data_IF_953405560751
#
_entry.id   IF_953405560751
#
_cell.length_a   1.000
_cell.length_b   1.000
_cell.length_c   1.000
_cell.angle_alpha   90.00
_cell.angle_beta   90.00
_cell.angle_gamma   90.00
#
_symmetry.space_group_name_H-M   'P 1'
#
loop_
_entity.id
_entity.type
_entity.pdbx_description
1 polymer ?
#
# COMPACT_ATOMS: atom_id res chain seq x y z
N UNK A 1 39.64 19.89 -3.05
CA UNK A 1 39.68 18.70 -2.95
C UNK A 1 38.27 18.22 -4.06
N UNK A 2 38.26 17.63 -5.21
CA UNK A 2 37.01 17.27 -5.81
C UNK A 2 37.50 15.63 -5.35
N UNK A 3 35.63 15.66 -4.87
CA UNK A 3 35.38 14.31 -3.89
C UNK A 3 35.27 13.29 -5.42
N UNK A 4 36.19 12.23 -4.86
CA UNK A 4 35.89 11.33 -5.94
C UNK A 4 34.25 10.97 -5.93
N UNK A 5 34.15 10.75 -7.21
CA UNK A 5 32.77 10.64 -7.85
C UNK A 5 32.28 9.22 -6.94
N UNK A 6 31.48 9.54 -6.44
CA UNK A 6 30.83 8.37 -5.72
C UNK A 6 30.39 7.50 -6.96
N UNK A 7 30.37 6.16 -6.81
CA UNK A 7 29.87 5.20 -7.87
C UNK A 7 28.19 5.44 -7.66
N UNK A 8 27.90 5.26 -8.62
CA UNK A 8 26.12 5.40 -8.97
C UNK A 8 25.85 3.99 -8.42
N UNK A 9 24.51 4.26 -7.92
CA UNK A 9 23.62 3.08 -7.39
C UNK A 9 22.94 2.63 -8.66
N UNK A 10 23.55 1.76 -9.16
CA UNK A 10 22.71 0.62 -10.04
C UNK A 10 21.06 0.05 -9.88
N UNK A 11 20.01 0.59 -10.49
CA UNK A 11 19.24 -0.30 -10.25
C UNK A 11 18.11 -0.92 -11.65
N UNK A 12 18.44 -2.06 -11.55
CA UNK A 12 17.09 -3.20 -12.27
C UNK A 12 15.60 -2.34 -11.91
N UNK A 13 15.11 -1.55 -12.75
CA UNK A 13 13.57 -1.64 -13.11
C UNK A 13 12.44 -3.09 -13.74
N UNK A 14 11.93 -3.49 -12.62
CA UNK A 14 11.14 -4.55 -12.96
C UNK A 14 9.82 -4.36 -13.06
N UNK A 15 9.42 -4.09 -14.40
CA UNK A 15 7.57 -3.15 -15.06
C UNK A 15 7.85 -2.13 -15.88
N UNK A 16 7.30 -1.74 -16.56
CA UNK A 16 7.67 0.10 -17.40
C UNK A 16 6.37 0.46 -17.51
N UNK A 17 5.43 0.07 -16.55
CA UNK A 17 4.12 0.42 -17.07
C UNK A 17 3.58 1.78 -16.86
N UNK A 18 2.45 2.29 -16.40
CA UNK A 18 2.21 3.30 -15.72
C UNK A 18 2.92 4.15 -14.44
N UNK A 19 3.09 3.57 -13.61
CA UNK A 19 3.96 3.28 -12.44
C UNK A 19 5.30 3.11 -12.58
N UNK A 20 6.03 2.18 -13.57
CA UNK A 20 7.21 2.30 -13.35
C UNK A 20 8.42 3.32 -14.66
N UNK A 21 6.99 3.68 -15.57
CA UNK A 21 7.56 5.15 -16.48
C UNK A 21 7.42 6.31 -15.34
N UNK A 22 6.51 6.48 -14.38
CA UNK A 22 6.76 7.86 -13.58
C UNK A 22 7.84 7.64 -12.30
N UNK A 23 7.79 6.48 -12.27
CA UNK A 23 8.99 6.35 -11.37
C UNK A 23 10.48 6.52 -11.92
N UNK A 24 10.68 6.02 -13.04
CA UNK A 24 12.06 6.03 -13.76
C UNK A 24 11.63 7.81 -13.88
N UNK A 25 10.86 8.38 -14.84
CA UNK A 25 10.61 10.01 -14.68
C UNK A 25 11.54 10.93 -13.25
N UNK A 26 10.28 10.52 -12.72
CA UNK A 26 10.88 11.04 -11.40
C UNK A 26 12.26 10.61 -10.43
N UNK A 27 12.62 9.91 -10.98
CA UNK A 27 13.82 9.23 -10.43
C UNK A 27 15.45 10.00 -11.32
N UNK A 28 15.13 10.28 -12.73
CA UNK A 28 15.74 11.40 -13.40
C UNK A 28 15.74 12.65 -13.05
N UNK A 29 14.68 12.92 -13.18
CA UNK A 29 14.67 14.82 -12.60
C UNK A 29 15.44 14.95 -11.17
N UNK A 30 15.04 13.88 -10.67
CA UNK A 30 15.47 14.22 -9.18
C UNK A 30 16.82 13.08 -8.54
N UNK A 31 17.74 13.04 -9.50
CA UNK A 31 18.67 12.59 -9.24
C UNK A 31 20.18 13.50 -8.28
N UNK A 32 20.06 14.33 -8.83
CA UNK A 32 20.98 15.65 -8.39
C UNK A 32 20.52 15.47 -6.71
N UNK A 33 19.33 15.84 -6.41
CA UNK A 33 19.01 16.04 -4.81
C UNK A 33 19.06 14.35 -4.21
N UNK A 34 18.66 13.60 -4.76
CA UNK A 34 19.48 12.28 -4.26
C UNK A 34 20.66 12.13 -4.76
N UNK A 35 21.48 12.18 -5.04
CA UNK A 35 22.92 12.28 -5.11
C UNK A 35 22.85 13.37 -3.73
N UNK A 36 22.76 14.40 -3.58
CA UNK A 36 23.36 15.27 -2.37
C UNK A 36 22.55 15.01 -1.31
N UNK A 37 21.63 14.09 -0.89
CA UNK A 37 20.82 13.77 0.10
C UNK A 37 21.73 12.39 0.82
N UNK A 38 22.16 12.04 -0.80
CA UNK A 38 22.77 10.32 -0.49
C UNK A 38 23.71 9.99 -0.14
N UNK A 39 25.04 10.80 -1.18
CA UNK A 39 26.05 11.10 -1.30
C UNK A 39 26.34 9.85 -2.92
N UNK A 40 24.94 9.45 -3.22
CA UNK A 40 25.09 8.11 -4.42
C UNK A 40 24.08 8.85 -5.09
N UNK A 41 24.61 9.03 -6.64
CA UNK A 41 23.16 9.06 -7.49
C UNK A 41 23.15 7.29 -8.18
N UNK A 42 21.59 7.49 -8.14
CA UNK A 42 20.82 6.97 -8.87
C UNK A 42 20.81 6.30 -10.17
N UNK A 43 21.02 5.46 -11.02
CA UNK A 43 20.93 5.40 -12.18
C UNK A 43 20.09 4.05 -12.59
N UNK A 44 19.26 4.12 -13.44
CA UNK A 44 18.54 2.80 -13.95
C UNK A 44 19.69 1.89 -15.08
N UNK A 45 19.94 1.02 -14.20
CA UNK A 45 20.56 0.04 -15.75
C UNK A 45 20.40 -0.59 -16.64
N UNK A 46 18.73 -1.03 -16.38
CA UNK A 46 18.50 -1.95 -17.12
C UNK A 46 16.46 -1.73 -16.51
N UNK A 47 15.90 -2.38 -17.80
CA UNK A 47 14.66 -2.48 -17.42
C UNK A 47 13.85 -3.73 -17.99
N UNK A 48 12.85 -4.50 -17.49
CA UNK A 48 12.45 -5.15 -17.71
C UNK A 48 10.46 -5.38 -18.22
N UNK A 49 10.20 -5.16 -19.75
CA UNK A 49 8.98 -5.13 -19.47
C UNK A 49 8.57 -6.76 -20.16
N UNK A 50 7.45 -6.23 -20.44
CA UNK A 50 6.66 -7.79 -21.31
C UNK A 50 7.03 -8.15 -22.58
N UNK A 51 8.17 -7.80 -23.13
CA UNK A 51 8.40 -7.92 -24.74
C UNK A 51 9.88 -7.12 -24.47
N UNK A 52 10.55 -6.91 -23.76
CA UNK A 52 11.54 -6.43 -24.05
C UNK A 52 12.73 -6.65 -22.64
N UNK A 53 13.47 -7.41 -22.61
CA UNK A 53 14.73 -7.09 -21.37
C UNK A 53 15.33 -8.56 -21.12
N UNK A 54 15.96 -8.31 -20.45
CA UNK A 54 17.07 -9.95 -20.19
C UNK A 54 16.94 -9.90 -18.63
N UNK A 55 16.03 -10.50 -17.92
CA UNK A 55 16.38 -10.43 -16.49
C UNK A 55 17.75 -11.34 -15.37
N UNK A 56 18.30 -11.68 -15.96
CA UNK A 56 19.68 -12.10 -15.91
C UNK A 56 20.45 -10.85 -15.56
N UNK A 57 20.48 -10.69 -17.18
CA UNK A 57 21.58 -9.22 -17.25
C UNK A 57 21.08 -8.77 -16.37
N UNK A 58 19.52 -7.73 -16.43
CA UNK A 58 19.50 -6.75 -15.51
C UNK A 58 19.70 -7.36 -13.81
N UNK A 59 19.78 -8.02 -13.54
CA UNK A 59 20.03 -8.55 -12.23
C UNK A 59 21.35 -8.73 -12.11
N UNK A 60 22.49 -9.09 -12.86
CA UNK A 60 23.67 -9.00 -12.97
C UNK A 60 24.01 -7.54 -12.90
N UNK A 61 24.01 -6.50 -13.78
CA UNK A 61 23.99 -5.28 -13.67
C UNK A 61 23.22 -4.28 -12.38
N UNK A 62 22.64 -4.73 -12.07
CA UNK A 62 21.99 -3.67 -10.73
C UNK A 62 22.71 -4.02 -9.68
N UNK A 63 22.47 -3.34 -7.88
CA UNK A 63 23.00 -3.32 -6.89
C UNK A 63 21.69 -2.99 -6.05
N UNK A 64 20.59 -2.85 -6.37
CA UNK A 64 19.12 -2.81 -6.34
C UNK A 64 18.02 -3.41 -7.35
N UNK A 65 17.20 -3.76 -6.91
CA UNK A 65 16.20 -4.03 -8.18
C UNK A 65 14.65 -3.22 -7.54
N UNK A 66 14.02 -3.00 -8.53
CA UNK A 66 12.84 -1.89 -8.13
C UNK A 66 11.92 -3.05 -8.77
N UNK A 67 10.99 -3.44 -7.98
CA UNK A 67 9.60 -4.47 -8.94
C UNK A 67 8.39 -3.19 -8.86
N UNK A 68 8.22 -3.43 -9.68
CA UNK A 68 6.62 -2.74 -10.49
C UNK A 68 5.54 -3.25 -11.61
N UNK A 69 5.93 -4.44 -11.47
CA UNK A 69 4.97 -5.31 -12.22
C UNK A 69 3.66 -5.55 -12.35
N UNK A 70 3.50 -5.50 -11.08
CA UNK A 70 2.16 -6.34 -10.60
C UNK A 70 1.99 -7.89 -10.63
N UNK A 71 0.72 -8.66 -10.29
CA UNK A 71 0.33 -10.10 -10.13
C UNK A 71 1.30 -10.77 -9.97
N UNK A 72 1.05 -11.73 -8.86
CA UNK A 72 1.76 -12.49 -8.51
C UNK A 72 3.36 -13.32 -9.39
N UNK A 73 2.98 -13.92 -10.53
CA UNK A 73 3.87 -14.19 -11.03
C UNK A 73 4.05 -13.97 -12.77
N UNK A 74 5.39 -13.36 -13.07
CA UNK A 74 6.42 -14.12 -12.60
C UNK A 74 7.06 -13.05 -11.72
N UNK A 75 6.60 -12.27 -11.10
CA UNK A 75 7.01 -11.22 -9.84
C UNK A 75 7.68 -12.00 -8.89
N UNK A 76 7.09 -12.95 -7.98
CA UNK A 76 7.76 -14.06 -6.97
C UNK A 76 8.35 -14.51 -7.23
N UNK A 77 8.76 -14.89 -8.47
CA UNK A 77 10.31 -15.68 -8.97
C UNK A 77 11.74 -14.53 -8.97
N UNK A 78 11.28 -13.60 -9.67
CA UNK A 78 11.82 -12.67 -9.98
C UNK A 78 12.54 -11.49 -8.85
N UNK A 79 11.54 -11.37 -7.62
CA UNK A 79 11.89 -10.93 -6.49
C UNK A 79 12.71 -11.94 -5.60
N UNK A 80 12.73 -13.13 -5.53
CA UNK A 80 12.97 -14.24 -4.52
C UNK A 80 14.82 -14.44 -5.27
N UNK A 81 14.60 -14.03 -6.68
CA UNK A 81 16.20 -14.56 -7.68
C UNK A 81 17.19 -13.24 -7.00
N UNK A 82 16.23 -12.14 -7.23
CA UNK A 82 17.15 -10.71 -6.66
C UNK A 82 17.52 -10.70 -5.12
N UNK A 83 16.75 -11.76 -4.30
CA UNK A 83 16.95 -11.70 -2.94
C UNK A 83 17.96 -12.34 -2.78
N UNK A 84 18.00 -13.90 -3.60
CA UNK A 84 19.12 -14.23 -3.19
C UNK A 84 20.63 -13.98 -3.48
N UNK A 85 20.02 -13.52 -4.49
CA UNK A 85 21.68 -12.80 -5.04
C UNK A 85 22.23 -11.89 -4.42
N UNK A 86 21.49 -11.70 -3.10
CA UNK A 86 21.74 -10.41 -1.74
C UNK A 86 21.54 -9.41 -2.91
N UNK A 87 20.64 -8.78 -3.47
CA UNK A 87 20.25 -7.65 -4.31
C UNK A 87 18.83 -7.23 -2.80
N UNK A 88 18.96 -5.91 -2.55
CA UNK A 88 17.76 -5.39 -1.83
C UNK A 88 16.80 -5.33 -3.14
N UNK A 89 15.76 -5.33 -2.34
CA UNK A 89 14.17 -5.05 -3.32
C UNK A 89 13.53 -3.75 -2.56
N UNK A 90 12.68 -3.01 -3.78
CA UNK A 90 12.06 -2.29 -3.75
C UNK A 90 10.40 -2.93 -4.21
N UNK A 91 9.38 -2.74 -3.93
CA UNK A 91 7.96 -3.57 -4.45
C UNK A 91 6.99 -2.58 -4.11
N UNK A 92 6.14 -2.62 -4.83
CA UNK A 92 5.00 -1.87 -5.20
C UNK A 92 3.53 -2.85 -4.87
N UNK A 93 4.08 -4.00 -5.18
CA UNK A 93 3.17 -5.15 -5.41
C UNK A 93 2.57 -5.77 -4.16
N UNK A 94 1.33 -5.28 -3.91
CA UNK A 94 0.28 -5.59 -2.82
C UNK A 94 -0.06 -6.83 -2.76
N UNK A 95 -0.40 -7.88 -4.26
CA UNK A 95 -1.05 -9.01 -4.31
C UNK A 95 0.21 -9.96 -3.90
N UNK A 96 1.43 -9.90 -4.15
CA UNK A 96 2.51 -10.19 -4.34
C UNK A 96 3.03 -10.25 -2.44
N UNK A 97 2.96 -9.51 -1.63
CA UNK A 97 3.06 -9.38 -0.20
C UNK A 97 2.18 -10.03 0.12
N UNK A 98 0.38 -10.00 0.38
CA UNK A 98 -0.24 -10.53 0.38
C UNK A 98 0.02 -12.29 0.54
N UNK A 99 -0.43 -12.27 -0.94
CA UNK A 99 0.10 -13.55 -0.35
C UNK A 99 1.62 -14.53 -0.16
N UNK A 100 2.35 -14.01 -0.39
CA UNK A 100 3.91 -14.99 -0.54
C UNK A 100 4.97 -13.64 0.36
N UNK A 101 4.26 -12.49 0.84
CA UNK A 101 5.59 -12.06 1.56
C UNK A 101 6.18 -12.70 2.84
N UNK A 102 5.63 -14.15 3.54
CA UNK A 102 6.05 -14.79 4.86
C UNK A 102 7.71 -15.44 4.06
N UNK A 103 7.03 -15.98 2.45
CA UNK A 103 8.69 -16.57 1.44
C UNK A 103 9.42 -15.53 1.65
N UNK A 104 8.86 -13.78 1.13
CA UNK A 104 9.37 -13.27 0.63
C UNK A 104 10.58 -12.62 1.66
N UNK A 105 9.89 -12.19 2.98
CA UNK A 105 10.68 -11.80 4.09
C UNK A 105 11.98 -12.96 4.97
N UNK A 106 11.32 -13.91 4.64
CA UNK A 106 12.24 -15.33 5.09
C UNK A 106 13.74 -15.25 4.11
N UNK A 107 13.53 -15.15 2.82
CA UNK A 107 14.48 -15.06 2.27
C UNK A 107 15.44 -13.56 2.29
N UNK A 108 14.66 -12.83 2.47
CA UNK A 108 15.35 -11.05 2.62
C UNK A 108 16.18 -11.25 3.68
N UNK A 109 16.20 -11.96 4.89
CA UNK A 109 16.71 -12.09 6.01
C UNK A 109 17.52 -13.36 6.03
N UNK A 110 17.71 -13.99 5.51
CA UNK A 110 18.81 -15.38 5.24
C UNK A 110 19.69 -14.93 4.27
N UNK A 111 19.03 -14.30 3.24
CA UNK A 111 20.17 -13.03 2.55
C UNK A 111 20.74 -11.95 3.02
N UNK A 112 20.25 -11.38 4.08
CA UNK A 112 21.02 -10.16 4.82
C UNK A 112 20.40 -9.06 4.25
N UNK A 113 19.33 -8.77 3.34
CA UNK A 113 19.12 -7.48 2.34
C UNK A 113 17.82 -6.97 2.64
N UNK A 114 17.71 -6.04 2.45
CA UNK A 114 16.58 -5.30 2.36
C UNK A 114 14.96 -5.60 1.51
N UNK A 115 14.14 -5.85 2.19
CA UNK A 115 13.03 -5.93 1.11
C UNK A 115 12.35 -4.56 1.31
N UNK A 116 12.13 -3.33 0.79
CA UNK A 116 11.12 -2.31 1.25
C UNK A 116 9.95 -2.37 0.30
N UNK A 117 8.59 -2.31 0.96
CA UNK A 117 7.51 -2.09 0.02
C UNK A 117 6.52 -0.84 0.28
N UNK A 118 7.09 0.21 0.65
CA UNK A 118 6.22 1.60 1.78
C UNK A 118 4.76 1.71 0.28
N UNK A 119 5.06 1.60 -0.91
CA UNK A 119 4.42 2.12 -1.83
C UNK A 119 2.95 0.90 -1.98
N UNK A 120 3.16 0.08 -1.75
CA UNK A 120 1.71 -1.49 -1.68
C UNK A 120 0.88 -1.21 -0.66
N UNK A 121 1.10 -0.10 0.54
CA UNK A 121 0.13 0.23 1.15
C UNK A 121 0.11 1.70 1.82
N UNK A 122 -1.78 1.80 1.66
CA UNK A 122 -1.77 3.61 1.56
C UNK A 122 -1.11 4.52 1.48
N UNK A 123 -0.59 4.44 -0.02
CA UNK A 123 -0.39 5.46 -1.35
C UNK A 123 1.01 6.40 -0.27
N UNK A 124 0.65 7.68 -0.14
CA UNK A 124 1.83 8.31 0.36
C UNK A 124 2.01 8.21 1.86
N UNK A 125 1.06 7.88 2.29
CA UNK A 125 1.02 7.82 4.13
C UNK A 125 2.76 6.53 4.43
N UNK A 126 3.30 7.04 5.28
CA UNK A 126 4.76 6.60 5.42
C UNK A 126 4.06 4.77 6.73
N UNK A 127 3.35 4.41 6.34
CA UNK A 127 2.97 3.67 7.69
C UNK A 127 3.99 2.69 8.06
N UNK A 128 4.21 1.73 6.65
CA UNK A 128 5.08 0.69 7.11
C UNK A 128 6.20 1.03 7.69
N UNK A 129 6.98 1.87 7.22
CA UNK A 129 8.24 2.26 8.23
C UNK A 129 8.02 3.23 8.90
N UNK A 130 6.74 3.26 9.49
CA UNK A 130 6.42 4.02 11.17
C UNK A 130 5.93 2.58 11.96
N UNK A 131 5.78 1.66 11.63
CA UNK A 131 5.27 0.53 11.97
C UNK A 131 6.82 -0.11 12.70
N UNK A 132 7.30 -0.25 11.05
CA UNK A 132 9.06 -1.07 11.29
C UNK A 132 9.83 -0.24 11.95
N UNK A 133 10.10 0.82 12.06
CA UNK A 133 11.17 1.50 12.91
C UNK A 133 10.98 2.68 13.63
N UNK A 134 9.22 3.27 14.07
CA UNK A 134 9.26 4.33 15.24
C UNK A 134 8.34 3.00 16.24
N UNK A 135 7.59 2.17 15.53
CA UNK A 135 6.99 1.14 16.87
C UNK A 135 7.38 -0.20 16.47
N UNK A 136 8.40 -0.30 16.45
CA UNK A 136 9.17 -2.10 16.06
C UNK A 136 9.63 -2.31 17.53
N UNK A 137 9.76 -1.52 18.70
CA UNK A 137 9.54 -2.38 19.97
C UNK A 137 8.20 -1.63 20.79
N UNK A 138 7.22 -1.29 20.03
CA UNK A 138 5.77 -1.38 20.96
C UNK A 138 5.34 -2.04 20.57
N UNK A 139 4.43 -2.64 21.29
CA UNK A 139 3.64 -3.44 21.89
C UNK A 139 1.95 -3.08 20.73
N UNK A 140 2.13 -3.51 19.72
CA UNK A 140 0.62 -2.93 18.88
C UNK A 140 -0.50 -3.63 19.57
N UNK A 141 -1.83 -2.59 19.68
CA UNK A 141 -2.44 -3.51 19.71
C UNK A 141 -3.92 -3.61 19.23
N UNK A 142 -3.74 -2.64 18.22
CA UNK A 142 -5.06 -2.73 17.29
C UNK A 142 -3.84 -1.68 15.61
N UNK A 143 -4.58 -1.78 14.67
CA UNK A 143 -4.72 -0.87 13.29
C UNK A 143 -5.43 -0.91 12.82
N UNK A 144 -6.29 0.20 12.29
CA UNK A 144 -7.64 0.62 11.60
C UNK A 144 -7.02 1.34 10.36
N UNK A 145 -7.52 0.85 9.32
CA UNK A 145 -7.38 1.89 7.85
C UNK A 145 -8.80 2.04 7.51
N UNK A 146 -8.60 3.72 7.04
CA UNK A 146 -9.08 3.81 5.59
C UNK A 146 -8.26 3.74 4.33
N UNK A 147 -8.05 2.19 4.03
CA UNK A 147 -6.88 2.25 2.95
C UNK A 147 -7.31 2.35 1.94
N UNK A 148 -8.41 2.16 1.49
CA UNK A 148 -8.71 1.98 -0.35
C UNK A 148 -9.31 3.79 -0.75
N UNK A 149 -8.91 4.67 -1.39
CA UNK A 149 -9.09 5.91 -1.60
C UNK A 149 -10.42 6.14 -2.38
N UNK A 150 -10.47 5.36 -3.29
CA UNK A 150 -11.83 5.32 -4.19
C UNK A 150 -12.95 4.65 -3.98
N UNK A 151 -13.31 3.65 -2.60
CA UNK A 151 -14.36 3.60 -1.90
C UNK A 151 -14.43 4.61 -0.99
N UNK A 152 -13.62 5.01 -0.21
CA UNK A 152 -13.54 5.64 0.56
C UNK A 152 -14.59 7.21 -0.19
N UNK A 153 -13.83 7.91 -1.42
CA UNK A 153 -14.68 8.56 -2.92
C UNK A 153 -16.02 8.65 -2.63
N UNK A 154 -16.11 7.22 -3.19
CA UNK A 154 -17.79 6.99 -3.21
C UNK A 154 -18.72 6.84 -1.99
N UNK A 155 -18.22 6.72 -0.94
CA UNK A 155 -18.68 6.97 0.29
C UNK A 155 -19.19 8.33 0.80
N UNK A 156 -18.06 9.19 0.73
CA UNK A 156 -18.62 10.21 1.16
C UNK A 156 -19.03 11.35 0.08
N UNK A 157 -19.09 10.90 -0.75
CA UNK A 157 -20.12 11.63 -2.26
C UNK A 157 -21.09 11.43 -1.79
N UNK A 158 -21.65 10.13 -2.09
CA UNK A 158 -23.11 9.48 -1.93
C UNK A 158 -23.81 10.04 -0.61
N UNK A 159 -22.90 10.20 0.93
CA UNK A 159 -23.33 10.81 1.53
C UNK A 159 -23.61 12.55 1.76
N UNK A 160 -22.96 13.04 0.80
CA UNK A 160 -22.46 14.53 0.57
C UNK A 160 -24.01 14.77 -0.11
N UNK A 161 -24.32 14.37 -1.39
CA UNK A 161 -25.55 14.37 -2.34
C UNK A 161 -26.21 13.52 -2.34
N UNK A 162 -26.65 12.51 -1.45
CA UNK A 162 -27.52 11.68 -1.47
C UNK A 162 -27.84 10.85 -3.16
N UNK A 163 -26.64 10.83 -4.01
CA UNK A 163 -26.60 10.35 -5.36
C UNK A 163 -26.60 8.46 -4.78
N UNK A 164 -26.83 7.63 -6.02
CA UNK A 164 -26.46 6.39 -5.72
C UNK A 164 -25.50 5.68 -5.71
N UNK A 165 -25.17 4.30 -5.75
CA UNK A 165 -23.81 4.08 -5.63
C UNK A 165 -23.66 4.11 -7.16
N UNK A 166 -24.10 3.48 -8.21
CA UNK A 166 -23.74 3.71 -9.68
C UNK A 166 -23.05 4.80 -10.36
N UNK A 167 -23.93 6.06 -9.41
CA UNK A 167 -24.48 7.13 -10.32
C UNK A 167 -22.55 7.58 -10.08
N UNK A 168 -22.45 7.88 -8.59
CA UNK A 168 -21.20 7.80 -8.40
C UNK A 168 -20.05 7.13 -8.53
N UNK A 169 -20.12 5.84 -8.33
CA UNK A 169 -18.83 5.11 -9.39
C UNK A 169 -18.76 5.89 -10.54
N UNK A 170 -19.24 5.63 -11.78
CA UNK A 170 -19.58 6.55 -12.71
C UNK A 170 -18.57 7.93 -12.60
N UNK A 171 -18.78 8.28 -11.50
CA UNK A 171 -18.06 9.91 -11.59
C UNK A 171 -16.77 9.97 -10.71
N UNK A 172 -16.22 8.96 -9.89
CA UNK A 172 -15.08 8.27 -9.81
C UNK A 172 -14.18 8.02 -10.72
N UNK A 173 -15.15 7.35 -12.09
CA UNK A 173 -14.31 6.76 -13.09
C UNK A 173 -13.53 8.00 -13.75
N UNK A 174 -14.44 8.93 -14.44
CA UNK A 174 -14.70 10.52 -14.78
C UNK A 174 -13.44 11.12 -13.93
N UNK A 175 -13.62 10.96 -13.00
CA UNK A 175 -12.27 11.85 -11.95
C UNK A 175 -11.13 10.67 -11.91
N UNK A 176 -11.27 9.45 -12.27
CA UNK A 176 -9.61 8.92 -12.67
C UNK A 176 -9.29 8.25 -11.15
N UNK A 177 -10.35 8.41 -10.07
CA UNK A 177 -10.32 7.57 -8.72
C UNK A 177 -10.74 6.47 -8.41
N UNK A 178 -11.39 5.89 -9.75
CA UNK A 178 -11.50 4.67 -10.16
C UNK A 178 -11.44 3.91 -11.35
N UNK A 179 -10.60 2.68 -11.53
CA UNK A 179 -10.37 2.05 -12.84
C UNK A 179 -11.49 1.83 -13.81
N UNK A 180 -11.43 1.45 -14.81
CA UNK A 180 -12.50 0.80 -15.74
C UNK A 180 -12.96 -0.58 -14.99
N UNK A 181 -12.11 -1.22 -14.64
CA UNK A 181 -12.85 -2.48 -13.99
C UNK A 181 -11.84 -2.09 -11.82
N UNK A 182 -13.37 -1.65 -11.20
CA UNK A 182 -12.68 -1.60 -10.02
C UNK A 182 -13.56 -2.53 -9.39
N UNK A 183 -13.64 -3.87 -9.41
CA UNK A 183 -14.16 -4.97 -8.71
C UNK A 183 -13.52 -4.83 -7.26
N UNK A 184 -11.84 -5.21 -7.25
CA UNK A 184 -11.21 -5.09 -6.19
C UNK A 184 -11.38 -3.84 -4.83
N UNK A 185 -11.32 -2.69 -5.81
CA UNK A 185 -12.02 -1.89 -5.18
C UNK A 185 -12.96 -1.51 -4.32
N UNK A 186 -13.94 -2.00 -4.82
CA UNK A 186 -15.60 -1.32 -4.34
C UNK A 186 -16.02 -3.10 -3.58
N UNK A 187 -15.48 -4.48 -3.91
CA UNK A 187 -15.61 -5.67 -3.23
C UNK A 187 -14.91 -5.54 -1.82
N UNK A 188 -13.68 -4.99 -1.79
CA UNK A 188 -13.39 -4.71 -0.61
C UNK A 188 -11.87 -5.30 -0.53
N UNK A 189 -11.78 -6.13 -1.35
CA UNK A 189 -10.49 -7.17 -1.64
C UNK A 189 -9.38 -6.02 -1.63
N UNK A 190 -8.80 -5.45 -2.21
CA UNK A 190 -7.86 -4.45 -2.37
C UNK A 190 -7.68 -3.92 -0.86
N UNK A 191 -8.58 -3.54 0.01
CA UNK A 191 -8.33 -3.03 1.12
C UNK A 191 -7.69 -4.20 2.27
N UNK A 192 -8.43 -5.50 1.82
CA UNK A 192 -8.15 -6.69 2.73
C UNK A 192 -7.05 -6.73 2.45
N UNK A 193 -6.58 -6.87 1.26
CA UNK A 193 -5.37 -7.33 0.44
C UNK A 193 -3.78 -6.34 1.84
N UNK A 194 -4.07 -5.25 1.65
CA UNK A 194 -3.48 -3.89 2.50
C UNK A 194 -3.12 -4.44 3.66
N UNK A 195 -4.57 -4.70 4.53
CA UNK A 195 -5.09 -4.98 5.85
C UNK A 195 -4.33 -6.27 6.32
N UNK A 196 -4.28 -7.19 5.71
CA UNK A 196 -2.97 -8.62 5.56
C UNK A 196 -1.63 -7.96 5.80
N UNK A 197 -0.96 -7.11 5.04
CA UNK A 197 0.49 -7.03 5.33
C UNK A 197 0.87 -5.69 6.60
N UNK A 198 -0.59 -4.64 6.63
CA UNK A 198 -0.60 -4.08 7.78
C UNK A 198 -0.31 -5.14 9.03
N UNK A 199 -1.56 -6.02 9.14
CA UNK A 199 -1.56 -7.10 10.30
C UNK A 199 -0.05 -7.73 10.37
N UNK A 200 0.50 -7.67 9.36
CA UNK A 200 1.35 -8.98 9.36
C UNK A 200 2.79 -7.96 10.30
N UNK A 201 3.03 -6.90 9.74
CA UNK A 201 3.73 -5.80 9.90
C UNK A 201 3.75 -5.96 11.70
N UNK A 202 2.71 -5.47 11.75
CA UNK A 202 1.71 -4.44 13.19
C UNK A 202 1.87 -5.74 14.47
N UNK A 203 2.18 -7.15 14.06
CA UNK A 203 1.72 -8.29 15.16
C UNK A 203 2.86 -9.53 14.84
N UNK A 204 3.82 -9.35 13.69
CA UNK A 204 5.01 -10.18 13.66
C UNK A 204 3.78 -11.61 13.44
N UNK A 205 3.04 -11.80 12.80
CA UNK A 205 2.07 -13.69 13.02
C UNK A 205 1.87 -13.14 11.51
N UNK A 206 2.25 -13.90 10.71
CA UNK A 206 1.77 -14.89 9.08
C UNK A 206 0.07 -14.47 9.38
N UNK A 207 -0.70 -13.34 8.39
CA UNK A 207 -1.55 -13.16 7.37
C UNK A 207 -1.69 -13.17 6.62
N UNK A 208 -2.59 -14.12 5.66
CA UNK A 208 -2.93 -14.16 4.15
C UNK A 208 -4.52 -13.35 3.84
N UNK A 209 -4.24 -13.25 2.37
CA UNK A 209 -5.50 -12.88 2.39
C UNK A 209 -6.91 -13.59 2.82
N UNK A 210 -6.77 -14.99 2.32
CA UNK A 210 -7.62 -16.09 2.50
C UNK A 210 -8.18 -15.96 3.64
N UNK A 211 -7.61 -15.25 4.93
CA UNK A 211 -7.72 -15.23 6.35
C UNK A 211 -8.44 -14.14 6.68
N UNK A 212 -8.84 -13.10 5.69
CA UNK A 212 -9.41 -11.88 6.47
C UNK A 212 -10.56 -12.07 5.75
N UNK A 213 -11.44 -11.58 6.96
CA UNK A 213 -12.68 -11.88 6.11
C UNK A 213 -13.60 -10.47 6.00
N UNK A 214 -13.92 -9.89 4.94
CA UNK A 214 -14.32 -8.63 3.95
C UNK A 214 -15.72 -8.85 3.49
N UNK A 215 -16.05 -7.65 3.09
CA UNK A 215 -17.49 -7.10 1.92
C UNK A 215 -17.19 -5.62 1.78
N UNK A 216 -17.45 -5.52 0.70
CA UNK A 216 -17.59 -4.08 0.12
C UNK A 216 -18.75 -3.42 0.42
N UNK A 217 -18.49 -2.24 -0.84
CA UNK A 217 -19.69 -1.09 -0.53
C UNK A 217 -20.43 -1.38 -1.48
N UNK A 218 -20.69 -2.24 -2.36
CA UNK A 218 -21.60 -2.68 -3.53
C UNK A 218 -23.03 -2.30 -2.67
N UNK A 219 -23.59 -2.99 -1.11
CA UNK A 219 -24.86 -3.17 -1.52
C UNK A 219 -25.07 -1.38 -0.79
N UNK A 220 -24.24 -0.99 -0.42
CA UNK A 220 -24.29 0.52 0.45
C UNK A 220 -25.78 1.49 -0.14
N UNK A 221 -27.09 1.66 0.32
CA UNK A 221 -27.94 2.39 -0.24
C UNK A 221 -27.79 4.19 0.08
N UNK A 222 -28.44 4.98 -0.19
CA UNK A 222 -28.21 6.01 -0.46
C UNK A 222 -29.10 6.59 1.13
N UNK A 223 -30.52 5.83 1.45
CA UNK A 223 -30.78 5.35 2.56
C UNK A 223 -29.93 5.06 3.43
N UNK A 224 -29.10 4.55 3.82
CA UNK A 224 -28.04 3.73 4.76
C UNK A 224 -27.69 5.26 5.37
N UNK A 225 -26.69 5.71 4.57
CA UNK A 225 -26.06 6.98 4.40
C UNK A 225 -26.70 8.64 5.09
N UNK A 226 -28.08 8.21 4.46
CA UNK A 226 -29.20 9.12 4.97
C UNK A 226 -29.33 8.85 6.63
N UNK A 227 -29.49 7.50 7.20
CA UNK A 227 -29.94 7.23 8.52
C UNK A 227 -28.48 7.66 9.23
N UNK A 228 -27.31 7.17 8.91
CA UNK A 228 -26.25 7.75 9.86
C UNK A 228 -25.69 9.04 9.78
N UNK A 229 -26.20 10.17 8.65
CA UNK A 229 -26.39 11.10 9.03
C UNK A 229 -27.31 11.77 10.12
N UNK A 230 -28.32 11.13 9.80
CA UNK A 230 -29.09 11.56 11.40
C UNK A 230 -28.90 11.27 12.69
N UNK A 231 -28.49 10.36 12.47
CA UNK A 231 -27.79 9.42 13.61
C UNK A 231 -26.37 9.90 14.16
N UNK A 232 -25.61 11.28 13.08
CA UNK A 232 -24.41 11.82 13.68
C UNK A 232 -23.26 10.85 13.55
N UNK A 233 -23.43 9.47 12.80
CA UNK A 233 -22.44 8.86 12.22
C UNK A 233 -21.89 8.98 10.96
N UNK A 234 -20.62 8.47 10.71
CA UNK A 234 -20.00 8.40 9.36
C UNK A 234 -20.18 7.02 8.69
N UNK A 235 -20.04 6.59 7.70
CA UNK A 235 -20.29 5.29 7.10
C UNK A 235 -18.47 5.09 6.39
N UNK A 236 -17.86 4.39 6.52
CA UNK A 236 -16.47 3.99 6.04
C UNK A 236 -16.52 2.83 5.66
N UNK A 237 -15.96 2.67 4.79
CA UNK A 237 -15.29 0.83 4.57
C UNK A 237 -13.78 0.94 5.55
N UNK A 238 -14.09 -0.02 6.44
CA UNK A 238 -12.54 0.15 7.58
C UNK A 238 -12.09 -1.61 7.62
N UNK A 239 -11.01 -1.28 7.53
CA UNK A 239 -10.04 -2.44 7.76
C UNK A 239 -9.48 -2.16 9.20
N UNK A 240 -9.84 -3.30 9.77
CA UNK A 240 -9.74 -3.64 11.39
C UNK A 240 -8.67 -4.52 11.37
N UNK A 241 -7.63 -4.67 12.20
CA UNK A 241 -6.47 -5.78 12.53
C UNK A 241 -6.06 -5.53 13.83
N UNK A 242 -6.66 -6.71 14.78
CA UNK A 242 -6.26 -6.88 16.30
C UNK A 242 -5.86 -7.76 16.66
N UNK A 243 -4.93 -7.78 18.14
CA UNK A 243 -4.57 -8.89 18.92
C UNK A 243 -5.99 -9.26 19.32
N UNK A 244 -6.06 -10.45 19.66
CA UNK A 244 -6.94 -11.17 20.65
C UNK A 244 -6.60 -12.41 21.13
N UNK A 245 -7.08 -12.79 22.37
CA UNK A 245 -7.15 -14.07 22.78
C UNK A 245 -7.07 -14.92 22.01
N UNK A 246 -5.96 -15.68 21.55
CA UNK A 246 -5.59 -17.07 20.48
C UNK A 246 -4.94 -16.63 18.95
N UNK A 247 -5.02 -15.38 18.94
CA UNK A 247 -4.56 -14.77 17.85
C UNK A 247 -4.38 -13.39 17.00
N UNK A 248 -4.46 -12.89 16.02
CA UNK A 248 -4.63 -11.68 15.17
C UNK A 248 -6.29 -11.72 14.41
N UNK A 249 -6.99 -10.84 14.36
CA UNK A 249 -8.20 -10.79 13.55
C UNK A 249 -8.20 -9.79 12.93
N UNK A 250 -8.47 -10.15 11.29
CA UNK A 250 -8.14 -9.21 10.37
C UNK A 250 -9.91 -9.00 9.94
N UNK A 251 -9.97 -7.90 9.14
CA UNK A 251 -11.66 -7.87 8.96
C UNK A 251 -11.53 -6.68 7.94
N UNK A 252 -12.53 -6.50 7.37
CA UNK A 252 -12.48 -5.26 6.42
C UNK A 252 -14.40 -4.70 5.98
N UNK A 253 -14.79 -4.13 6.54
CA UNK A 253 -16.11 -4.04 6.50
C UNK A 253 -16.94 -2.65 6.62
N UNK A 254 -17.87 -2.15 6.01
CA UNK A 254 -18.81 -0.78 5.90
C UNK A 254 -18.74 -0.29 7.35
N UNK A 255 -18.46 0.08 7.96
CA UNK A 255 -18.61 0.35 9.29
C UNK A 255 -18.92 1.79 9.56
N UNK A 256 -19.87 1.52 10.73
CA UNK A 256 -20.74 3.22 11.05
C UNK A 256 -19.57 3.75 12.50
N UNK A 257 -19.03 4.87 12.25
CA UNK A 257 -18.15 5.72 12.74
C UNK A 257 -18.75 6.75 13.80
N UNK A 258 -18.72 6.76 15.21
CA UNK A 258 -19.21 8.02 15.64
C UNK A 258 -18.30 9.10 15.82
N UNK A 259 -18.99 10.50 15.64
CA UNK A 259 -18.44 12.38 15.69
C UNK A 259 -16.95 12.09 16.50
N UNK A 260 -16.58 11.42 17.69
CA UNK A 260 -15.30 11.84 18.01
C UNK A 260 -14.03 10.60 17.50
N UNK A 261 -14.61 9.90 16.38
CA UNK A 261 -13.48 8.69 15.89
C UNK A 261 -12.60 9.37 15.07
N UNK A 262 -11.27 9.22 15.31
CA UNK A 262 -10.26 10.14 14.10
C UNK A 262 -10.13 10.02 12.85
N UNK A 263 -10.82 8.60 12.40
CA UNK A 263 -11.36 8.33 11.20
C UNK A 263 -12.62 8.73 10.38
N UNK A 264 -13.47 9.32 10.64
CA UNK A 264 -14.77 10.08 10.80
C UNK A 264 -14.78 10.93 9.94
N UNK A 265 -13.80 11.84 10.11
CA UNK A 265 -13.84 13.25 9.49
C UNK A 265 -12.86 12.84 7.85
N UNK A 266 -12.24 11.73 8.13
CA UNK A 266 -11.60 11.49 6.49
C UNK A 266 -12.35 11.06 5.22
N UNK A 267 -12.55 11.93 4.25
CA UNK A 267 -13.22 12.43 3.55
C UNK A 267 -12.82 12.23 1.91
N UNK A 268 -13.21 12.17 0.71
CA UNK A 268 -12.66 11.80 -0.47
C UNK A 268 -11.97 11.15 -0.68
N UNK A 269 -11.14 11.13 -1.79
CA UNK A 269 -10.27 9.87 -2.27
C UNK A 269 -9.29 10.19 -1.10
N UNK A 270 -8.98 10.75 -0.14
CA UNK A 270 -8.02 10.14 1.25
C UNK A 270 -8.09 8.88 2.28
N UNK A 271 -6.77 8.00 2.07
CA UNK A 271 -6.58 7.25 2.37
C UNK A 271 -6.17 7.81 4.43
N UNK A 272 -6.39 7.35 5.44
CA UNK A 272 -5.89 6.97 7.19
C UNK A 272 -5.73 5.52 7.61
N UNK A 273 -5.08 5.79 8.43
CA UNK A 273 -4.47 4.50 9.24
C UNK A 273 -4.58 5.02 10.76
N UNK A 274 -4.54 4.41 11.42
CA UNK A 274 -5.13 4.63 13.15
C UNK A 274 -4.17 3.72 13.54
N UNK A 275 -2.82 3.77 14.26
CA UNK A 275 -2.22 2.86 15.21
C UNK A 275 -2.72 2.81 16.96
N UNK A 276 -2.67 2.26 17.32
CA UNK A 276 -3.05 1.81 18.85
C UNK A 276 -2.53 1.21 19.55
N UNK A 277 -1.44 1.63 20.31
CA UNK A 277 -0.81 0.78 21.51
C UNK A 277 -0.83 1.05 23.29
N UNK A 278 -0.65 0.18 23.60
CA UNK A 278 -0.88 0.68 25.02
C UNK A 278 -0.09 2.05 25.78
N UNK A 279 1.37 2.22 25.20
CA UNK A 279 1.95 2.95 25.82
C UNK A 279 2.61 4.66 25.02
N UNK A 280 1.61 4.38 23.88
CA UNK A 280 1.37 5.82 23.00
C UNK A 280 -0.12 6.41 22.99
N UNK A 281 -0.84 4.98 23.62
CA UNK A 281 -2.62 5.87 22.85
C UNK A 281 -2.62 5.47 21.88
N UNK A 282 -2.99 6.38 20.73
CA UNK A 282 -3.28 6.12 19.55
C UNK A 282 -2.42 7.22 18.59
N UNK A 283 -2.02 6.62 17.49
CA UNK A 283 -1.64 7.73 16.14
C UNK A 283 -2.36 7.82 14.75
N UNK A 284 -2.63 8.36 14.44
CA UNK A 284 -3.36 8.70 12.96
C UNK A 284 -2.37 9.60 11.82
N UNK A 285 -2.28 8.80 10.71
CA UNK A 285 -2.22 9.41 9.84
C UNK A 285 -2.57 9.61 8.50
N UNK A 286 -2.83 10.53 7.65
CA UNK A 286 -3.85 10.66 6.73
C UNK A 286 -3.32 11.09 5.46
N UNK A 287 -3.96 11.43 4.22
CA UNK A 287 -3.13 11.70 3.17
C UNK A 287 -3.58 11.29 2.01
N UNK A 288 -3.68 11.41 0.84
CA UNK A 288 -4.10 11.10 -0.36
C UNK A 288 -4.06 10.05 -0.59
N UNK A 289 -4.96 9.40 -0.98
CA UNK A 289 -5.13 7.53 -1.50
C UNK A 289 -5.31 7.05 -2.85
N UNK A 290 -5.38 8.26 -3.44
CA UNK A 290 -5.39 7.71 -5.58
C UNK A 290 -5.64 9.28 -6.09
N UNK A 291 -5.22 9.32 -7.31
CA UNK A 291 -5.85 10.79 -8.00
C UNK A 291 -4.36 11.50 -7.67
N UNK A 292 -3.08 10.58 -7.44
CA UNK A 292 -1.93 11.55 -7.44
C UNK A 292 -1.22 11.55 -8.81
N UNK A 293 -1.00 12.79 -9.44
CA UNK A 293 -0.38 13.06 -10.93
C UNK A 293 0.89 11.93 -11.24
#
# INVERSE_FOLDING_TARGET
>A
MAAEGSKPVRIGLLGRGTVGAAFAGLLAERADAVEAATGRRPEITGALTRSEGDFEAILAGSDLVVELMGGTEPAREHVLAALRAGKPVVTANKQLLAQHGDELFAVAREAGVQLRFEAAVAAVIPIVRTIQESFGVTEIAKVFGIVNGTTNFILSEMAATGAGYDQVLARAQELGYAEADPSDDVNGADAAAKMAILARLAFHTPVTLSEVAYEGIEAIQPDDLAYAKELGLSLKLLGVAERRDGGVSVRVFPCFLYPGHPLAPIEGAFNAVMVEAPAISEVTMSGPGAGGL
#
